data_IF_556608338571
#
_entry.id   IF_556608338571
#
_cell.length_a   1.000
_cell.length_b   1.000
_cell.length_c   1.000
_cell.angle_alpha   90.00
_cell.angle_beta   90.00
_cell.angle_gamma   90.00
#
_symmetry.space_group_name_H-M   'P 1'
#
loop_
_entity.id
_entity.type
_entity.pdbx_description
1 polymer ?
#
# COMPACT_ATOMS: atom_id res chain seq x y z
N UNK A 1 16.25 -27.88 -16.24
CA UNK A 1 15.93 -26.39 -16.66
C UNK A 1 15.75 -25.40 -15.50
N UNK A 2 16.50 -24.31 -15.25
CA UNK A 2 16.20 -23.41 -14.39
C UNK A 2 15.35 -22.22 -14.97
N UNK A 3 14.07 -22.17 -14.58
CA UNK A 3 12.83 -21.26 -14.97
C UNK A 3 13.48 -20.12 -14.21
N UNK A 4 13.52 -19.10 -14.77
CA UNK A 4 13.14 -17.93 -14.14
C UNK A 4 11.67 -16.57 -14.04
N UNK A 5 11.51 -16.62 -13.23
CA UNK A 5 9.84 -16.04 -12.94
C UNK A 5 10.53 -14.77 -13.08
N UNK A 6 10.24 -13.40 -14.21
CA UNK A 6 10.40 -12.30 -14.16
C UNK A 6 9.21 -11.33 -13.28
N UNK A 7 9.69 -10.19 -12.60
CA UNK A 7 9.02 -9.28 -12.25
C UNK A 7 8.10 -8.62 -13.02
N UNK A 8 6.86 -8.51 -13.13
CA UNK A 8 5.84 -7.92 -14.28
C UNK A 8 5.45 -6.31 -13.20
N UNK A 9 6.27 -5.76 -14.27
CA UNK A 9 5.58 -3.69 -13.89
C UNK A 9 4.53 -3.46 -14.64
N UNK A 10 3.68 -2.35 -14.11
CA UNK A 10 2.92 -1.87 -14.82
C UNK A 10 2.55 -0.70 -14.43
N UNK A 11 2.65 0.14 -15.47
CA UNK A 11 2.25 2.13 -15.23
C UNK A 11 1.20 1.86 -14.24
N UNK A 12 0.61 3.10 -13.16
CA UNK A 12 -0.04 3.21 -12.62
C UNK A 12 -0.17 5.12 -13.05
N UNK A 13 -1.05 5.24 -14.22
CA UNK A 13 -1.24 6.72 -14.51
C UNK A 13 -2.11 7.60 -12.92
N UNK A 14 -1.69 8.54 -12.75
CA UNK A 14 -2.15 9.42 -12.00
C UNK A 14 -2.96 9.76 -12.53
N UNK A 15 -3.30 10.03 -13.48
CA UNK A 15 -4.31 10.88 -14.61
C UNK A 15 -5.39 10.24 -14.34
N UNK A 16 -5.16 8.38 -14.34
CA UNK A 16 -6.58 7.87 -14.22
C UNK A 16 -7.26 8.19 -13.27
N UNK A 17 -7.26 9.14 -12.02
CA UNK A 17 -7.59 9.27 -10.36
C UNK A 17 -8.20 10.69 -11.02
N UNK A 18 -7.02 12.11 -11.34
CA UNK A 18 -7.64 13.21 -11.89
C UNK A 18 -6.55 13.47 -12.76
N UNK A 19 -7.24 14.07 -14.06
CA UNK A 19 -6.58 14.75 -15.04
C UNK A 19 -5.03 15.80 -14.78
N UNK A 20 -5.76 16.12 -13.69
CA UNK A 20 -4.54 17.56 -12.85
C UNK A 20 -3.37 16.90 -12.86
N UNK A 21 -3.33 15.62 -12.41
CA UNK A 21 -1.73 14.91 -12.13
C UNK A 21 -0.52 14.75 -13.60
N UNK A 22 -1.49 14.82 -14.66
CA UNK A 22 -0.76 14.82 -15.88
C UNK A 22 0.01 13.66 -16.07
N UNK A 23 1.39 13.60 -16.36
CA UNK A 23 1.73 12.92 -17.24
C UNK A 23 2.63 11.63 -15.79
N UNK A 24 2.32 12.33 -14.50
CA UNK A 24 2.40 11.36 -13.32
C UNK A 24 1.86 9.87 -13.34
N UNK A 25 2.92 9.16 -13.31
CA UNK A 25 3.20 7.48 -13.46
C UNK A 25 3.72 6.83 -12.33
N UNK A 26 2.87 6.05 -11.50
CA UNK A 26 3.73 4.90 -9.89
C UNK A 26 3.85 3.53 -10.67
N UNK A 27 4.74 3.22 -10.91
CA UNK A 27 5.22 1.60 -11.42
C UNK A 27 5.03 0.42 -10.62
N UNK A 28 3.86 -0.17 -10.54
CA UNK A 28 3.29 -1.11 -9.79
C UNK A 28 3.72 -2.61 -10.07
N UNK A 29 4.50 -3.32 -9.38
CA UNK A 29 4.59 -4.72 -9.56
C UNK A 29 3.28 -5.72 -9.63
N UNK A 30 3.24 -6.21 -10.76
CA UNK A 30 1.34 -6.64 -10.36
C UNK A 30 1.68 -8.46 -10.40
N UNK A 31 2.75 -9.46 -10.55
CA UNK A 31 2.76 -10.37 -10.29
C UNK A 31 4.06 -10.75 -9.05
N UNK A 32 3.55 -9.98 -7.74
CA UNK A 32 4.74 -10.06 -6.62
C UNK A 32 4.57 -11.79 -6.44
N UNK A 33 5.54 -11.75 -5.14
CA UNK A 33 5.24 -13.29 -4.59
C UNK A 33 3.93 -13.83 -3.44
N UNK A 34 3.53 -14.71 -3.39
CA UNK A 34 2.30 -15.00 -2.36
C UNK A 34 3.19 -14.67 -0.65
N UNK A 35 4.62 -14.83 -0.52
CA UNK A 35 4.96 -14.00 0.59
C UNK A 35 4.66 -12.57 0.85
N UNK A 36 5.22 -11.73 -0.19
CA UNK A 36 4.79 -10.17 -0.27
C UNK A 36 3.14 -10.31 0.03
N UNK A 37 2.31 -10.73 -0.65
CA UNK A 37 0.82 -10.46 -0.55
C UNK A 37 0.43 -11.17 0.72
N UNK A 38 0.86 -12.24 1.29
CA UNK A 38 0.81 -12.48 2.79
C UNK A 38 0.92 -11.42 3.68
N UNK A 39 2.54 -10.56 3.78
CA UNK A 39 2.78 -9.79 4.21
C UNK A 39 1.51 -8.37 4.46
N UNK A 40 0.77 -8.10 3.78
CA UNK A 40 -0.31 -7.10 3.42
C UNK A 40 -1.30 -7.54 4.07
N UNK A 41 -1.89 -9.37 3.66
CA UNK A 41 -2.85 -9.58 4.28
C UNK A 41 -2.73 -9.53 5.84
N UNK A 42 -1.87 -9.85 6.48
CA UNK A 42 -1.16 -9.60 7.95
C UNK A 42 -1.68 -8.37 8.64
N UNK A 43 -1.00 -7.54 7.86
CA UNK A 43 -1.29 -5.87 8.34
C UNK A 43 -2.81 -5.50 8.16
N UNK A 44 -3.28 -6.04 7.21
CA UNK A 44 -5.02 -5.96 7.23
C UNK A 44 -5.79 -6.48 8.27
N UNK A 45 -5.10 -7.67 8.13
CA UNK A 45 -5.93 -8.41 9.79
C UNK A 45 -5.84 -8.12 11.36
N UNK A 46 -4.40 -7.49 10.87
CA UNK A 46 -3.83 -6.89 12.33
C UNK A 46 -4.72 -5.25 12.84
N UNK A 47 -4.49 -4.31 11.32
CA UNK A 47 -5.34 -3.35 11.40
C UNK A 47 -6.84 -3.51 11.88
N UNK A 48 -7.47 -4.65 11.23
CA UNK A 48 -9.08 -4.73 11.73
C UNK A 48 -8.86 -5.12 13.30
N UNK A 49 -8.21 -5.96 13.67
CA UNK A 49 -8.39 -6.77 15.09
C UNK A 49 -7.96 -5.22 15.95
N UNK A 50 -7.03 -4.33 15.46
CA UNK A 50 -6.47 -3.27 16.85
C UNK A 50 -7.96 -2.24 16.72
N UNK A 51 -8.31 -1.69 15.56
CA UNK A 51 -9.27 -0.73 15.53
C UNK A 51 -10.94 -1.52 16.02
N UNK A 52 -11.10 -2.89 16.21
CA UNK A 52 -12.16 -3.02 17.11
C UNK A 52 -11.99 -3.35 18.05
N UNK A 53 -10.81 -3.64 18.72
CA UNK A 53 -10.26 -3.53 20.26
C UNK A 53 -10.64 -1.76 20.58
N UNK A 54 -9.92 -0.88 19.62
CA UNK A 54 -9.88 0.33 19.91
C UNK A 54 -11.22 0.98 20.06
N UNK A 55 -12.16 0.87 19.21
CA UNK A 55 -13.90 0.87 19.54
C UNK A 55 -14.39 0.57 20.57
N UNK A 56 -13.82 -0.90 21.26
CA UNK A 56 -14.76 -0.95 22.64
C UNK A 56 -13.61 -0.65 23.72
N UNK A 57 -13.09 0.45 23.62
CA UNK A 57 -12.66 1.29 24.54
C UNK A 57 -13.52 2.75 24.91
N UNK A 58 -13.90 2.48 25.92
CA UNK A 58 -14.89 3.95 26.46
C UNK A 58 -14.48 4.26 27.68
N UNK A 59 -14.54 5.79 27.86
CA UNK A 59 -13.78 6.46 28.83
C UNK A 59 -12.37 6.68 29.68
N UNK A 60 -11.88 7.51 30.09
CA UNK A 60 -10.71 7.87 30.49
C UNK A 60 -9.53 6.78 30.98
N UNK A 61 -10.49 5.85 31.55
CA UNK A 61 -9.52 4.31 32.40
C UNK A 61 -8.74 3.67 31.25
N UNK A 62 -9.10 3.51 29.93
CA UNK A 62 -8.41 3.07 28.97
C UNK A 62 -7.40 4.11 28.44
N UNK A 63 -6.94 4.96 29.03
CA UNK A 63 -5.70 5.87 28.23
C UNK A 63 -4.63 4.58 28.04
N UNK A 64 -3.88 4.49 28.94
CA UNK A 64 -2.78 3.19 28.68
C UNK A 64 -3.06 2.44 27.76
N UNK A 65 -4.51 1.54 27.47
CA UNK A 65 -4.76 1.12 26.77
C UNK A 65 -4.44 1.05 24.91
N UNK A 66 -5.19 2.41 25.26
CA UNK A 66 -5.51 3.30 23.62
C UNK A 66 -3.97 3.81 23.35
N UNK A 67 -3.22 4.04 23.82
CA UNK A 67 -2.03 4.66 23.85
C UNK A 67 -0.99 3.17 23.63
N UNK A 68 -0.90 1.76 23.67
CA UNK A 68 -0.50 0.67 23.49
C UNK A 68 -1.35 0.42 21.86
N UNK A 69 -2.21 0.60 22.03
CA UNK A 69 -2.76 0.05 20.54
C UNK A 69 -2.76 1.07 19.38
N UNK A 70 -2.51 2.84 19.93
CA UNK A 70 -1.67 3.63 19.27
C UNK A 70 -0.30 3.07 18.31
N UNK A 71 0.21 2.74 19.25
CA UNK A 71 1.62 2.67 19.11
C UNK A 71 1.38 0.96 18.14
N UNK A 72 1.06 0.30 18.32
CA UNK A 72 0.61 -0.82 17.24
C UNK A 72 0.31 -0.58 16.27
N UNK A 73 -0.94 0.60 16.02
CA UNK A 73 -1.18 1.18 14.73
C UNK A 73 -0.20 1.79 13.72
N UNK A 74 0.79 2.22 14.52
CA UNK A 74 1.88 2.82 14.22
C UNK A 74 3.15 2.06 13.53
N UNK A 75 3.45 1.01 14.13
CA UNK A 75 4.02 -0.44 13.63
C UNK A 75 3.58 -0.68 12.69
N UNK A 76 2.54 -1.04 12.36
CA UNK A 76 1.60 -1.67 11.30
C UNK A 76 2.01 -0.94 10.20
N UNK A 77 1.44 0.52 10.63
CA UNK A 77 1.69 1.62 9.13
C UNK A 77 3.17 1.49 8.84
N UNK A 78 4.27 1.33 9.48
CA UNK A 78 5.71 1.03 9.08
C UNK A 78 5.82 0.10 8.45
N UNK A 79 5.01 -1.35 8.32
CA UNK A 79 5.24 -2.63 8.09
C UNK A 79 4.62 -2.35 6.29
N UNK A 80 3.42 -1.51 6.64
CA UNK A 80 2.89 -1.24 4.86
C UNK A 80 3.51 -0.59 4.14
N UNK A 81 4.22 0.52 4.66
CA UNK A 81 4.81 1.76 4.31
C UNK A 81 6.02 0.88 3.31
N UNK A 82 6.88 0.15 4.36
CA UNK A 82 8.05 -1.32 3.80
C UNK A 82 7.29 -1.87 2.89
N UNK A 83 6.32 -2.56 2.68
CA UNK A 83 5.67 -3.15 1.38
C UNK A 83 5.41 -2.04 0.34
N UNK A 84 4.77 -0.97 0.93
CA UNK A 84 4.47 -0.33 -0.54
C UNK A 84 5.77 -0.04 -0.97
N UNK A 85 6.73 0.07 -0.72
CA UNK A 85 8.10 0.72 -1.10
C UNK A 85 8.81 -0.50 -2.31
N UNK A 86 8.56 -1.59 -1.44
CA UNK A 86 9.18 -2.70 -1.97
C UNK A 86 8.06 -3.16 -3.18
N UNK A 87 6.56 -2.69 -3.60
CA UNK A 87 5.82 -2.60 -4.47
C UNK A 87 6.12 -2.30 -5.69
N UNK A 88 6.31 -0.39 -5.05
CA UNK A 88 6.51 0.75 -6.44
C UNK A 88 7.79 0.62 -6.99
N UNK A 89 8.99 0.35 -6.05
CA UNK A 89 10.19 0.07 -6.57
C UNK A 89 10.75 -0.80 -7.70
N UNK A 90 9.92 -1.40 -8.07
CA UNK A 90 10.52 -2.29 -9.35
C UNK A 90 10.34 -2.22 -10.72
N UNK A 91 10.51 -0.87 -11.25
CA UNK A 91 10.87 -0.05 -12.39
C UNK A 91 12.63 0.17 -12.40
N UNK A 92 12.55 1.01 -13.44
CA UNK A 92 13.39 2.02 -13.75
C UNK A 92 13.81 2.53 -12.35
N UNK A 93 15.29 2.83 -12.01
CA UNK A 93 16.29 3.17 -10.90
C UNK A 93 15.35 4.59 -10.83
N UNK A 94 15.53 5.31 -11.94
CA UNK A 94 14.39 6.73 -11.46
C UNK A 94 12.85 7.17 -11.19
N UNK A 95 12.04 5.78 -11.20
CA UNK A 95 11.01 5.68 -10.57
C UNK A 95 10.62 4.97 -9.43
N UNK A 96 11.36 4.69 -8.38
CA UNK A 96 11.80 3.95 -7.74
C UNK A 96 11.22 4.36 -6.03
N UNK A 97 10.81 3.82 -5.23
CA UNK A 97 10.51 4.97 -4.06
C UNK A 97 11.07 4.30 -2.79
N UNK A 98 11.76 4.76 -2.46
CA UNK A 98 12.34 4.51 -0.94
C UNK A 98 11.50 4.27 -0.13
N UNK A 99 11.64 4.19 1.18
CA UNK A 99 10.31 4.21 2.58
C UNK A 99 10.05 6.00 2.71
N UNK A 100 11.24 6.23 2.49
CA UNK A 100 11.28 7.92 2.62
C UNK A 100 10.57 8.70 1.82
N UNK A 101 10.67 8.08 0.13
CA UNK A 101 9.75 8.64 -0.74
C UNK A 101 8.34 8.37 -0.64
N UNK A 102 7.99 6.96 -0.01
CA UNK A 102 6.58 6.86 0.60
C UNK A 102 5.76 7.08 1.73
N UNK A 103 6.76 7.37 2.66
CA UNK A 103 6.47 8.43 3.56
C UNK A 103 6.26 10.10 3.50
N UNK A 104 6.95 10.39 2.73
CA UNK A 104 6.68 11.99 2.14
C UNK A 104 5.07 11.62 0.95
N UNK A 105 5.44 10.98 0.49
CA UNK A 105 3.95 11.01 -0.51
C UNK A 105 2.34 10.64 -0.05
N UNK A 106 2.71 9.74 1.61
CA UNK A 106 1.90 9.82 2.46
C UNK A 106 1.11 11.29 3.01
N UNK A 107 2.64 12.01 3.41
CA UNK A 107 2.32 13.41 4.53
C UNK A 107 1.66 14.72 3.22
N UNK A 108 2.37 14.26 1.94
CA UNK A 108 1.55 15.50 0.96
C UNK A 108 0.70 14.67 0.55
N UNK A 109 0.02 13.53 0.40
CA UNK A 109 -1.69 13.62 0.12
C UNK A 109 -2.46 13.50 1.16
N UNK A 110 -1.74 13.74 2.83
CA UNK A 110 -2.54 13.90 3.71
C UNK A 110 -2.99 15.34 4.03
N UNK A 111 -1.96 16.42 3.00
CA UNK A 111 -2.03 17.65 3.55
C UNK A 111 -3.14 18.26 2.00
N UNK A 112 -2.83 17.51 1.05
CA UNK A 112 -3.00 18.15 0.11
C UNK A 112 -4.32 17.60 -0.81
N UNK A 113 -4.31 16.38 -0.80
CA UNK A 113 -5.67 15.17 -1.31
C UNK A 113 -5.56 13.81 -0.57
N UNK A 114 -6.19 14.13 0.74
CA UNK A 114 -6.32 12.83 1.37
C UNK A 114 -7.16 11.64 0.83
N UNK A 115 -7.93 11.83 -0.60
CA UNK A 115 -8.28 10.43 -1.28
C UNK A 115 -7.32 10.01 -1.89
N UNK A 116 -6.31 10.79 -2.75
CA UNK A 116 -5.37 10.34 -3.44
C UNK A 116 -4.47 9.16 -3.10
N UNK A 117 -4.07 8.74 -1.87
CA UNK A 117 -3.08 7.90 -1.50
C UNK A 117 -4.03 6.41 -0.75
N UNK A 118 -4.89 6.27 -0.62
CA UNK A 118 -5.88 5.75 -0.50
C UNK A 118 -6.54 4.72 -1.76
N UNK A 119 -6.75 6.01 -2.65
CA UNK A 119 -6.66 5.22 -4.08
C UNK A 119 -5.84 4.52 -4.78
N UNK A 120 -4.56 5.42 -4.01
CA UNK A 120 -3.60 4.73 -5.06
C UNK A 120 -3.58 3.35 -4.35
N UNK A 121 -3.70 2.81 -3.34
CA UNK A 121 -3.06 1.66 -2.58
C UNK A 121 -4.16 0.56 -3.06
N UNK A 122 -5.62 1.29 -3.17
CA UNK A 122 -6.56 0.33 -3.47
C UNK A 122 -6.47 0.04 -5.30
N UNK A 123 -5.90 0.76 -5.99
CA UNK A 123 -5.98 0.67 -7.18
C UNK A 123 -4.70 -0.13 -7.52
N UNK A 124 -3.53 0.08 -6.64
CA UNK A 124 -2.33 -0.98 -7.00
C UNK A 124 -2.75 -2.33 -6.54
N UNK A 125 -3.68 -2.73 -5.41
CA UNK A 125 -4.31 -4.07 -5.28
C UNK A 125 -5.01 -4.56 -6.67
N UNK A 126 -5.93 -3.80 -6.71
CA UNK A 126 -6.58 -3.94 -7.87
C UNK A 126 -5.81 -4.45 -9.71
N UNK A 127 -4.61 -4.03 -9.66
CA UNK A 127 -4.06 -4.57 -10.97
C UNK A 127 -3.06 -5.41 -10.48
N UNK A 128 -2.91 -6.04 -9.56
CA UNK A 128 -2.25 -7.22 -8.98
C UNK A 128 -3.44 -8.28 -8.84
N UNK A 129 -4.89 -8.14 -8.65
CA UNK A 129 -5.73 -8.79 -8.67
C UNK A 129 -6.12 -9.39 -10.05
N UNK A 130 -6.31 -7.88 -10.58
CA UNK A 130 -6.94 -7.87 -12.43
C UNK A 130 -5.31 -9.25 -13.21
N UNK A 131 -4.10 -9.07 -12.79
CA UNK A 131 -3.26 -9.33 -13.33
C UNK A 131 -3.24 -11.17 -12.76
N UNK A 132 -3.26 -11.78 -11.64
CA UNK A 132 -3.66 -12.92 -10.92
C UNK A 132 -4.86 -13.63 -11.77
N UNK A 133 -5.91 -13.17 -11.72
CA UNK A 133 -7.16 -13.72 -12.22
C UNK A 133 -6.61 -14.32 -13.76
N UNK A 134 -5.91 -13.99 -14.57
CA UNK A 134 -5.57 -14.16 -15.83
C UNK A 134 -6.24 -13.97 -16.85
N UNK A 135 -7.78 -12.38 -16.50
CA UNK A 135 -8.56 -12.38 -17.33
C UNK A 135 -7.60 -11.33 -18.38
N UNK A 136 -7.87 -11.46 -20.02
CA UNK A 136 -8.99 -12.10 -20.85
C UNK A 136 -9.92 -11.04 -20.54
N UNK A 137 -9.95 -9.89 -20.55
CA UNK A 137 -10.90 -8.73 -21.09
C UNK A 137 -10.75 -8.80 -22.42
N UNK A 138 -11.30 -9.29 -23.21
CA UNK A 138 -11.33 -8.84 -24.73
C UNK A 138 -12.17 -7.41 -24.53
#
# INVERSE_FOLDING_TARGET
MKIEIPKIVRPLPLADYAPEYGEAVLQVWVNPPKALKDEMQACLVLTESVLEELRKLKGPEHKAKRAELSAKMDEIGEQIIGWLSKLWSQGPEATRLSIEDVKALIDNTRENDPVLYPWIVKRSWTMILEYRAGVKKK
#
